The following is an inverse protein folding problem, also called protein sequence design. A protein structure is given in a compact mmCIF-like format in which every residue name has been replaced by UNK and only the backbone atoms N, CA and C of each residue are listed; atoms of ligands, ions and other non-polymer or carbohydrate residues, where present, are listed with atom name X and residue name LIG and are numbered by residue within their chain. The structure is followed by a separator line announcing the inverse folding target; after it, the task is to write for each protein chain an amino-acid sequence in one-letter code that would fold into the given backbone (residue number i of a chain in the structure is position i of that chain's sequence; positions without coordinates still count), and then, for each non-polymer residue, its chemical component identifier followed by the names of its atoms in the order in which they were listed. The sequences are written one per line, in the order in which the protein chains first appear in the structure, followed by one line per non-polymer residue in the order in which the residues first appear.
data_IF_040226912886
#
_entry.id   IF_040226912886
#
_cell.length_a   1.000
_cell.length_b   1.000
_cell.length_c   1.000
_cell.angle_alpha   90.00
_cell.angle_beta   90.00
_cell.angle_gamma   90.00
#
_symmetry.space_group_name_H-M   'P 1'
#
loop_
_entity.id
_entity.type
_entity.pdbx_description
1 polymer ?
#
# COMPACT_ATOMS: atom_id res chain seq x y z
N UNK A 1 24.10 6.05 12.26
CA UNK A 1 24.34 4.99 11.83
C UNK A 1 22.79 4.52 10.74
N UNK A 2 22.51 4.37 9.58
CA UNK A 2 22.01 4.68 8.73
C UNK A 2 22.04 3.06 8.91
N UNK A 3 20.21 2.45 9.06
CA UNK A 3 19.94 0.87 9.06
C UNK A 3 20.81 0.63 7.90
N UNK A 4 21.10 -0.73 7.64
CA UNK A 4 21.67 -1.60 6.88
C UNK A 4 20.83 -1.89 5.64
N UNK A 5 19.12 -1.34 5.96
CA UNK A 5 18.49 -2.03 4.86
C UNK A 5 17.55 -0.64 4.29
N UNK A 6 18.07 0.56 4.38
CA UNK A 6 17.31 1.45 3.53
C UNK A 6 17.68 1.42 2.03
N UNK A 7 16.64 1.50 1.63
CA UNK A 7 16.97 1.55 0.05
C UNK A 7 16.31 2.58 -0.61
N UNK A 8 17.10 3.67 -1.23
CA UNK A 8 16.27 4.55 -2.06
C UNK A 8 16.23 4.03 -3.49
N UNK A 9 15.00 4.13 -3.76
CA UNK A 9 14.27 4.19 -5.37
C UNK A 9 14.49 4.90 -6.25
N UNK A 10 14.65 4.98 -7.29
CA UNK A 10 14.50 6.81 -8.20
C UNK A 10 13.13 6.34 -9.51
N UNK A 11 12.94 5.26 -9.42
CA UNK A 11 11.80 5.22 -10.69
C UNK A 11 11.09 3.84 -10.10
N UNK A 12 9.99 3.92 -11.28
CA UNK A 12 9.21 2.43 -11.18
C UNK A 12 7.54 3.02 -10.71
N UNK A 13 7.61 3.81 -9.82
CA UNK A 13 6.83 4.22 -9.37
C UNK A 13 5.55 3.67 -10.16
N UNK A 14 4.29 2.66 -9.18
CA UNK A 14 2.96 2.39 -9.79
C UNK A 14 2.20 2.22 -9.06
N UNK A 15 0.71 2.31 -8.78
CA UNK A 15 -0.23 2.18 -8.00
C UNK A 15 -0.68 0.10 -8.25
N UNK A 16 -0.35 -0.36 -7.88
CA UNK A 16 -0.77 -2.20 -8.00
C UNK A 16 -1.23 -2.24 -6.54
N UNK A 17 -2.20 -3.30 -7.29
CA UNK A 17 -3.65 -4.05 -5.90
C UNK A 17 -2.43 -4.63 -4.76
N UNK A 18 -2.41 -4.43 -3.83
CA UNK A 18 -1.76 -4.85 -2.34
C UNK A 18 -2.17 -6.45 -2.51
N UNK A 19 -1.60 -7.46 -2.27
CA UNK A 19 -2.05 -9.19 -2.08
C UNK A 19 -2.71 -9.24 -1.04
N UNK A 20 -3.59 -9.84 -1.09
CA UNK A 20 -4.03 -10.60 0.13
C UNK A 20 -5.12 -9.24 0.78
N UNK A 21 -5.00 -7.63 0.21
CA UNK A 21 -6.38 -6.65 0.55
C UNK A 21 -7.00 -6.42 -0.83
N UNK A 22 -8.16 -7.08 -0.93
CA UNK A 22 -8.91 -6.91 -2.07
C UNK A 22 -9.14 -5.50 -1.95
N UNK A 23 -9.62 -4.81 -3.17
CA UNK A 23 -9.53 -3.12 -2.95
C UNK A 23 -8.49 -2.71 -3.35
N UNK A 24 -7.75 -2.67 -2.30
CA UNK A 24 -6.54 -1.96 -1.70
C UNK A 24 -5.53 -1.57 -2.84
N UNK A 25 -5.17 -0.87 -3.34
CA UNK A 25 -3.47 -0.66 -3.77
C UNK A 25 -2.74 0.30 -2.69
N UNK A 26 -1.14 0.18 -3.95
CA UNK A 26 -0.39 0.89 -3.01
C UNK A 26 0.83 1.13 -4.36
N UNK A 27 2.01 2.13 -3.68
CA UNK A 27 3.37 2.10 -4.81
C UNK A 27 3.23 0.63 -4.77
N UNK A 28 3.73 0.15 -6.02
CA UNK A 28 4.59 -1.03 -6.19
C UNK A 28 6.14 -1.17 -5.25
N UNK A 29 6.95 -0.56 -5.03
CA UNK A 29 8.07 -0.36 -4.44
C UNK A 29 8.02 -0.88 -2.58
N UNK A 30 6.55 -0.65 -2.42
CA UNK A 30 6.33 -1.00 -0.82
C UNK A 30 6.11 -2.26 -0.94
N UNK A 31 5.80 -2.98 -1.63
CA UNK A 31 4.99 -4.45 -1.93
C UNK A 31 6.07 -5.06 -0.78
N UNK A 32 7.51 -5.10 -1.04
CA UNK A 32 8.44 -6.04 -0.22
C UNK A 32 8.12 -5.97 1.53
N UNK A 33 8.66 -4.01 1.65
CA UNK A 33 7.90 -3.47 2.90
C UNK A 33 6.42 -4.21 3.50
N UNK A 34 5.55 -4.30 3.04
CA UNK A 34 4.04 -4.97 3.28
C UNK A 34 4.00 -6.10 3.35
N UNK A 35 4.69 -6.90 2.95
CA UNK A 35 5.02 -8.48 2.87
C UNK A 35 6.23 -8.41 4.18
N UNK A 36 7.20 -8.03 4.13
CA UNK A 36 7.81 -7.94 5.64
C UNK A 36 6.98 -7.33 7.34
N UNK A 37 5.82 -6.81 7.21
CA UNK A 37 5.02 -6.21 8.21
C UNK A 37 3.68 -7.38 8.36
N UNK A 38 3.94 -7.80 6.92
CA UNK A 38 2.35 -8.88 7.00
C UNK A 38 3.12 -10.33 7.82
N UNK A 39 4.47 -10.15 7.57
CA UNK A 39 4.92 -11.90 8.32
C UNK A 39 5.30 -11.37 9.84
N UNK A 40 5.16 -10.47 10.05
CA UNK A 40 6.53 -9.87 11.29
C UNK A 40 5.49 -9.63 12.61
N UNK A 41 3.95 -8.91 11.80
CA UNK A 41 3.16 -8.07 12.60
C UNK A 41 2.00 -8.53 12.24
N UNK A 42 1.37 -9.10 11.70
CA UNK A 42 -0.05 -10.00 11.65
C UNK A 42 -1.03 -9.00 11.44
N UNK A 43 -0.62 -7.87 10.01
CA UNK A 43 -1.47 -6.60 10.06
C UNK A 43 -2.33 -7.03 9.23
N UNK A 44 -3.49 -6.29 9.13
CA UNK A 44 -4.46 -6.12 8.36
C UNK A 44 -4.53 -4.81 7.80
N UNK A 45 -4.63 -4.26 6.37
CA UNK A 45 -4.39 -3.07 6.10
C UNK A 45 -5.81 -2.46 5.49
N UNK A 46 -6.28 -1.52 5.83
CA UNK A 46 -7.72 -0.75 5.39
C UNK A 46 -7.96 0.19 4.44
N UNK A 47 -6.44 0.82 4.23
CA UNK A 47 -6.85 2.00 3.19
C UNK A 47 -4.85 1.61 2.82
N UNK A 48 -4.88 1.97 1.39
CA UNK A 48 -3.49 2.67 1.03
C UNK A 48 -3.43 3.58 0.20
N UNK A 49 -3.55 3.31 -1.18
CA UNK A 49 -3.57 4.62 -2.37
C UNK A 49 -5.48 4.66 -2.15
N UNK A 50 -5.48 5.81 -1.58
CA UNK A 50 -6.98 6.93 -1.35
C UNK A 50 -6.89 8.05 -1.89
N UNK A 51 -7.85 8.43 -2.62
CA UNK A 51 -8.10 10.02 -2.91
C UNK A 51 -9.63 10.55 -1.95
N UNK A 52 -10.08 9.79 -0.88
CA UNK A 52 -11.31 9.98 -0.56
C UNK A 52 -11.14 11.45 0.66
N UNK A 53 -11.97 12.43 0.68
CA UNK A 53 -11.94 13.41 1.09
C UNK A 53 -11.26 13.49 2.32
N UNK A 54 -11.33 12.04 3.49
CA UNK A 54 -10.71 12.14 4.56
C UNK A 54 -9.34 12.11 4.87
N UNK A 55 -8.79 11.95 3.70
CA UNK A 55 -7.27 11.85 3.53
C UNK A 55 -6.89 13.53 3.56
N UNK A 56 -5.77 13.77 3.48
CA UNK A 56 -5.09 15.36 2.95
C UNK A 56 -4.61 15.17 1.50
N UNK A 57 -5.03 16.41 1.29
CA UNK A 57 -4.94 16.25 -0.59
C UNK A 57 -3.89 15.80 -1.27
N UNK A 58 -2.75 16.42 -0.41
CA UNK A 58 -1.32 16.21 -0.42
C UNK A 58 -0.77 15.86 0.68
N UNK A 59 -1.56 14.71 0.95
CA UNK A 59 -0.82 13.46 2.17
C UNK A 59 -0.09 12.35 1.15
N UNK A 60 0.11 11.22 1.60
CA UNK A 60 0.56 10.04 1.34
C UNK A 60 -0.43 9.07 0.64
N UNK A 61 -1.48 9.03 1.03
CA UNK A 61 -2.34 8.28 0.98
C UNK A 61 -2.64 8.23 -0.78
N UNK A 62 -2.98 9.70 -1.60
CA UNK A 62 -3.55 10.32 -2.31
C UNK A 62 -2.44 10.10 -3.77
N UNK A 63 -0.86 9.32 -2.85
CA UNK A 63 -0.25 9.24 -3.86
C UNK A 63 0.66 7.36 -3.34
N UNK A 64 -0.06 6.90 -2.81
CA UNK A 64 0.13 5.59 -2.92
C UNK A 64 1.39 5.27 -1.96
N UNK A 65 1.91 6.14 -0.99
CA UNK A 65 2.73 6.28 -0.23
C UNK A 65 2.60 5.90 1.60
N UNK A 66 1.14 5.40 1.91
CA UNK A 66 0.70 5.33 3.08
C UNK A 66 0.16 3.85 3.43
N UNK A 67 -0.22 3.10 4.59
CA UNK A 67 -0.95 2.52 4.50
C UNK A 67 -1.65 2.82 6.31
N UNK A 68 -3.12 2.60 6.34
CA UNK A 68 -3.75 2.72 7.75
C UNK A 68 -3.85 1.18 7.77
N UNK A 69 -3.79 0.75 9.18
CA UNK A 69 -3.38 -0.63 9.56
C UNK A 69 -3.98 -1.05 10.74
N UNK A 70 -4.54 -2.05 10.95
CA UNK A 70 -5.28 -2.22 12.19
C UNK A 70 -4.56 -3.95 12.51
N UNK A 71 -5.00 -5.11 13.96
CA UNK A 71 -4.48 -6.27 13.52
C UNK A 71 -5.33 -6.75 13.13
N UNK A 72 -4.77 -8.00 12.38
CA UNK A 72 -6.01 -8.92 11.70
C UNK A 72 -5.97 -10.24 12.61
N UNK A 73 -7.20 -9.61 13.24
CA UNK A 73 -7.52 -10.89 13.84
C UNK A 73 -8.34 -12.14 13.12
N UNK A 74 -8.10 -11.80 12.17
CA UNK A 74 -8.22 -13.75 11.68
C UNK A 74 -7.46 -14.20 11.73
N UNK A 75 -6.24 -14.21 11.74
CA UNK A 75 -4.72 -14.29 12.03
C UNK A 75 -3.96 -14.59 13.56
N UNK A 76 -5.19 -14.10 14.55
CA UNK A 76 -4.92 -13.50 15.92
C UNK A 76 -3.84 -12.12 16.03
N UNK A 77 -3.87 -11.42 15.19
CA UNK A 77 -2.87 -10.39 15.02
C UNK A 77 -4.13 -9.22 16.58
N UNK A 78 -3.27 -8.71 16.84
CA UNK A 78 -3.39 -7.59 18.37
C UNK A 78 -3.02 -6.36 17.96
N UNK A 79 -3.49 -5.41 18.72
CA UNK A 79 -2.87 -3.93 19.01
C UNK A 79 -1.72 -4.08 19.89
N UNK A 80 -1.20 -5.08 20.51
CA UNK A 80 0.30 -4.82 21.04
C UNK A 80 1.16 -5.25 19.59
N UNK A 81 1.33 -6.10 18.87
CA UNK A 81 2.17 -5.86 17.65
C UNK A 81 1.93 -4.79 16.82
N UNK A 82 0.95 -4.24 16.43
CA UNK A 82 0.71 -3.32 15.96
C UNK A 82 1.35 -2.12 16.64
N UNK A 83 1.27 -1.80 18.21
CA UNK A 83 2.11 -0.81 18.81
C UNK A 83 3.70 -1.32 18.61
N UNK A 84 4.29 -2.85 18.58
CA UNK A 84 5.14 -2.99 18.25
C UNK A 84 5.98 -2.25 17.46
N UNK A 85 5.28 -2.70 16.15
CA UNK A 85 5.35 -1.99 14.69
C UNK A 85 5.40 -0.27 14.45
N UNK A 86 4.56 0.52 15.40
CA UNK A 86 4.77 1.82 15.55
C UNK A 86 5.90 1.67 16.16
N UNK A 87 6.25 1.54 17.09
CA UNK A 87 7.46 2.25 18.23
C UNK A 87 8.51 1.58 17.63
N UNK A 88 8.38 0.64 16.39
CA UNK A 88 9.58 0.47 15.76
C UNK A 88 9.81 1.36 14.89
N UNK A 89 8.78 2.05 14.20
CA UNK A 89 8.70 3.01 13.10
C UNK A 89 9.13 4.26 13.88
N UNK A 90 9.04 4.25 14.64
CA UNK A 90 8.65 5.94 15.91
C UNK A 90 8.99 5.32 17.07
N UNK A 91 10.24 5.57 17.88
CA UNK A 91 10.50 4.70 18.61
C UNK A 91 10.37 6.21 19.84
N UNK A 92 10.04 7.29 19.41
CA UNK A 92 9.56 8.59 19.99
C UNK A 92 8.46 9.30 19.26
N UNK A 93 7.89 9.80 20.08
CA UNK A 93 6.86 10.57 19.24
C UNK A 93 7.10 11.93 18.52
N UNK A 94 6.54 12.10 17.14
CA UNK A 94 6.72 12.78 16.17
C UNK A 94 8.47 12.50 15.73
N UNK A 95 9.23 11.71 15.90
CA UNK A 95 10.27 11.44 15.47
C UNK A 95 10.40 10.40 15.00
N UNK A 96 9.79 9.55 13.93
CA UNK A 96 10.05 8.73 13.19
C UNK A 96 11.55 8.14 12.47
N UNK A 97 11.85 6.68 12.22
CA UNK A 97 12.96 6.83 11.94
C UNK A 97 12.87 6.45 10.27
N UNK A 98 13.95 6.48 9.53
CA UNK A 98 13.71 5.96 7.96
C UNK A 98 13.46 4.00 8.47
N UNK A 99 12.63 4.35 7.05
CA UNK A 99 12.31 4.91 6.11
C UNK A 99 10.89 5.68 5.90
N UNK A 100 10.51 5.77 7.49
CA UNK A 100 9.21 5.99 7.62
C UNK A 100 9.65 7.54 7.72
N UNK A 101 8.48 8.37 7.63
CA UNK A 101 8.19 9.59 6.70
C UNK A 101 6.83 10.22 7.75
N UNK A 102 5.87 9.80 8.15
CA UNK A 102 5.13 9.94 9.49
C UNK A 102 4.26 8.85 9.98
N UNK A 103 4.00 8.25 11.21
CA UNK A 103 3.25 7.79 11.75
C UNK A 103 2.39 8.25 12.58
N UNK A 104 1.47 8.01 12.36
CA UNK A 104 0.14 8.59 13.14
C UNK A 104 -0.32 7.35 14.20
N UNK A 105 -0.02 6.91 15.66
CA UNK A 105 -0.55 6.11 16.53
C UNK A 105 -0.79 7.17 17.91
N UNK A 106 -0.56 6.32 18.67
CA UNK A 106 -1.40 6.65 20.11
C UNK A 106 -0.69 8.08 20.68
N UNK A 107 -1.25 9.04 20.51
CA UNK A 107 -0.78 10.72 20.66
C UNK A 107 -2.05 11.27 19.70
N UNK A 108 -1.19 10.74 18.19
CA UNK A 108 -2.36 11.47 17.26
C UNK A 108 -3.82 10.97 17.44
N UNK A 109 -4.57 12.75 17.05
CA UNK A 109 -5.78 12.54 16.86
C UNK A 109 -6.39 11.57 15.61
N UNK A 110 -7.11 10.82 15.94
CA UNK A 110 -7.79 9.87 15.16
C UNK A 110 -6.77 8.63 14.34
N UNK A 111 -5.88 8.41 15.53
CA UNK A 111 -4.99 6.91 15.52
C UNK A 111 -5.09 6.12 16.59
N UNK A 112 -4.18 5.12 16.73
CA UNK A 112 -3.57 4.31 17.96
C UNK A 112 -4.76 3.48 17.97
N UNK A 113 -4.25 2.48 19.23
CA UNK A 113 -5.30 1.72 19.41
C UNK A 113 -6.74 2.21 19.71
N UNK A 114 -7.82 0.88 18.86
CA UNK A 114 -9.07 1.36 18.92
C UNK A 114 -9.31 2.27 17.65
N UNK A 115 -8.50 2.75 16.53
CA UNK A 115 -8.67 3.15 15.34
C UNK A 115 -7.45 2.75 14.31
N UNK A 116 -6.31 3.18 13.99
CA UNK A 116 -5.75 2.15 13.39
C UNK A 116 -4.52 3.39 13.56
N UNK A 117 -3.28 2.23 13.21
CA UNK A 117 -1.76 2.82 12.73
C UNK A 117 -1.41 3.11 10.96
N UNK A 118 -1.74 4.44 11.38
CA UNK A 118 -0.83 4.80 10.10
C UNK A 118 0.74 5.28 9.47
N UNK A 119 1.16 4.20 8.83
CA UNK A 119 2.40 4.52 8.14
C UNK A 119 2.42 5.32 6.97
N UNK A 120 3.31 6.27 6.30
CA UNK A 120 3.84 6.34 5.18
C UNK A 120 5.79 6.69 5.41
N UNK A 121 5.89 6.95 4.21
CA UNK A 121 7.01 6.29 3.44
C UNK A 121 7.72 7.51 3.01
N UNK A 122 9.47 7.93 3.19
CA UNK A 122 10.04 9.09 3.25
C UNK A 122 10.03 8.81 1.24
N UNK A 123 10.20 10.22 0.80
CA UNK A 123 9.71 10.42 -0.71
C UNK A 123 10.29 11.68 -1.31
N UNK A 124 10.43 11.53 -2.27
CA UNK A 124 10.53 13.37 -3.08
C UNK A 124 8.76 13.94 -3.60
N UNK A 125 8.98 14.81 -3.14
CA UNK A 125 7.63 15.67 -3.62
C UNK A 125 6.75 14.83 -4.81
N UNK A 126 5.69 14.96 -5.11
CA UNK A 126 4.73 14.11 -5.89
C UNK A 126 3.24 15.02 -5.46
N UNK A 127 2.55 15.05 -6.67
CA UNK A 127 1.39 15.20 -7.09
C UNK A 127 0.32 14.28 -6.75
N UNK A 128 -0.92 14.36 -5.94
CA UNK A 128 -1.65 13.85 -5.67
C UNK A 128 -1.95 12.71 -7.28
N UNK A 129 -2.38 11.21 -7.33
CA UNK A 129 -2.69 10.25 -7.91
C UNK A 129 -1.33 10.04 -9.07
N UNK A 130 0.11 11.00 -8.54
CA UNK A 130 1.04 10.82 -9.41
C UNK A 130 1.65 9.93 -7.87
N UNK A 131 2.46 8.78 -8.32
CA UNK A 131 3.51 8.31 -7.99
C UNK A 131 4.98 9.01 -7.48
N UNK A 132 5.31 9.14 -6.49
CA UNK A 132 6.75 10.10 -5.91
C UNK A 132 7.61 9.43 -6.88
N UNK A 133 9.09 10.39 -7.47
CA UNK A 133 9.99 9.50 -8.36
C UNK A 133 10.83 9.36 -7.40
N UNK A 134 11.18 9.25 -6.01
CA UNK A 134 12.06 8.57 -5.57
C UNK A 134 11.31 8.00 -3.91
N UNK A 135 11.53 6.75 -3.74
CA UNK A 135 10.86 6.48 -2.69
C UNK A 135 11.88 6.00 -1.67
N UNK A 136 11.92 5.81 -0.32
CA UNK A 136 12.56 4.92 0.24
C UNK A 136 12.19 3.82 1.25
N UNK A 137 12.55 2.57 1.03
CA UNK A 137 12.02 1.64 1.85
C UNK A 137 12.73 0.92 2.94
N UNK A 138 12.07 -0.03 3.76
CA UNK A 138 12.87 -0.89 4.19
C UNK A 138 13.57 -2.28 3.44
N UNK A 139 12.77 -2.82 2.74
CA UNK A 139 13.03 -3.80 2.31
C UNK A 139 13.39 -3.55 0.57
N UNK A 140 14.42 -3.22 -0.04
CA UNK A 140 14.83 -3.42 -1.82
C UNK A 140 14.23 -3.95 -2.83
N UNK A 141 13.17 -3.15 -3.26
CA UNK A 141 12.68 -3.70 -4.70
C UNK A 141 13.29 -4.88 -5.16
N UNK A 142 13.09 -5.84 -5.68
CA UNK A 142 13.92 -7.05 -6.27
C UNK A 142 13.35 -6.05 -7.95
N UNK A 143 14.38 -5.65 -8.75
CA UNK A 143 14.72 -5.59 -9.75
C UNK A 143 12.99 -6.11 -10.39
N UNK A 144 12.30 -5.31 -11.36
CA UNK A 144 11.71 -6.82 -12.46
C UNK A 144 12.38 -7.51 -12.94
N UNK A 145 11.65 -8.58 -13.11
CA UNK A 145 12.07 -9.81 -13.88
C UNK A 145 12.05 -8.84 -15.63
N UNK A 146 13.54 -9.21 -16.14
CA UNK A 146 13.53 -8.76 -17.43
C UNK A 146 12.29 -9.21 -18.13
N UNK A 147 11.52 -9.07 -18.69
CA UNK A 147 10.23 -9.79 -19.65
C UNK A 147 10.94 -10.91 -20.68
N UNK A 148 10.75 -12.34 -20.82
CA UNK A 148 11.36 -12.76 -20.69
C UNK A 148 11.39 -12.44 -22.40
N UNK A 149 12.69 -12.49 -23.25
CA UNK A 149 12.80 -12.34 -24.91
C UNK A 149 11.05 -12.76 -25.35
N UNK A 150 11.06 -12.60 -26.25
CA UNK A 150 9.67 -12.25 -27.27
C UNK A 150 10.06 -13.89 -27.77
N UNK A 151 9.08 -14.44 -27.73
CA UNK A 151 9.35 -16.00 -27.94
C UNK A 151 8.88 -15.81 -29.45
N UNK A 152 10.35 -16.85 -30.29
CA UNK A 152 9.85 -16.58 -31.35
C UNK A 152 8.70 -16.82 -32.26
N UNK A 153 8.49 -16.21 -33.10
CA UNK A 153 7.09 -15.91 -33.97
C UNK A 153 6.32 -17.16 -34.04
N UNK A 154 5.57 -17.59 -33.78
CA UNK A 154 5.16 -19.15 -34.40
C UNK A 154 4.37 -18.93 -35.66
N UNK A 155 4.86 -19.53 -36.48
CA UNK A 155 4.95 -19.91 -38.30
C UNK A 155 3.34 -19.59 -38.12
N UNK A 156 2.84 -18.86 -39.07
CA UNK A 156 1.34 -18.59 -39.55
C UNK A 156 0.47 -20.36 -39.48
N UNK A 157 -0.27 -20.71 -38.56
CA UNK A 157 -1.13 -22.08 -38.85
C UNK A 157 -2.12 -21.75 -39.49
N UNK A 158 -1.88 -22.56 -40.87
CA UNK A 158 -3.02 -22.86 -41.47
C UNK A 158 -3.89 -23.69 -41.36
N UNK A 159 -4.93 -23.08 -40.85
CA UNK A 159 -6.19 -23.84 -40.58
C UNK A 159 -7.95 -23.27 -40.97
N UNK A 160 -8.59 -23.33 -41.76
CA UNK A 160 -8.84 -24.86 -42.35
C UNK A 160 -10.36 -24.83 -41.49
N UNK A 161 -11.55 -24.17 -42.25
CA UNK A 161 -12.63 -24.09 -41.71
C UNK A 161 -13.43 -25.98 -41.12
N UNK A 162 -14.26 -25.50 -40.29
CA UNK A 162 -15.40 -26.52 -39.93
C UNK A 162 -15.86 -26.47 -38.64
N UNK A 163 -16.80 -25.81 -38.11
CA UNK A 163 -18.50 -25.76 -38.34
C UNK A 163 -18.97 -26.71 -36.97
N UNK A 164 -20.03 -26.19 -36.58
CA UNK A 164 -20.88 -26.54 -35.88
C UNK A 164 -21.05 -27.01 -34.20
N UNK A 165 -21.50 -26.67 -33.48
CA UNK A 165 -23.00 -26.07 -32.75
C UNK A 165 -23.96 -25.94 -31.62
N UNK A 166 -24.98 -25.59 -31.75
CA UNK A 166 -25.67 -25.78 -30.52
C UNK A 166 -25.47 -25.30 -29.38
N UNK A 167 -26.75 -25.05 -28.51
CA UNK A 167 -27.06 -23.35 -27.43
C UNK A 167 -27.51 -24.36 -26.12
N UNK A 168 -27.62 -22.98 -25.30
CA UNK A 168 -28.25 -23.11 -23.98
C UNK A 168 -27.54 -23.69 -22.54
N UNK A 169 -27.48 -22.89 -22.34
CA UNK A 169 -29.22 -22.07 -21.08
C UNK A 169 -28.75 -21.21 -19.98
N UNK A 170 -29.48 -20.10 -19.83
CA UNK A 170 -29.73 -18.94 -19.13
C UNK A 170 -28.90 -19.83 -17.37
N UNK A 171 -28.75 -18.93 -16.30
CA UNK A 171 -29.05 -18.73 -14.41
C UNK A 171 -28.39 -17.69 -14.40
N UNK A 172 -29.35 -16.96 -13.75
CA UNK A 172 -29.57 -15.90 -13.26
C UNK A 172 -28.88 -15.93 -11.16
N UNK A 173 -28.15 -15.32 -10.67
CA UNK A 173 -28.11 -15.47 -9.46
C UNK A 173 -27.51 -14.51 -8.73
N UNK A 174 -28.20 -13.97 -7.79
CA UNK A 174 -27.87 -12.47 -7.22
C UNK A 174 -26.77 -12.33 -6.43
N UNK A 175 -26.01 -11.36 -6.02
CA UNK A 175 -25.42 -11.39 -4.68
C UNK A 175 -25.44 -9.89 -4.22
N UNK A 176 -26.53 -9.59 -2.99
CA UNK A 176 -26.52 -8.84 -2.43
C UNK A 176 -26.21 -8.63 -0.80
N UNK A 177 -24.98 -8.16 -0.69
CA UNK A 177 -24.18 -8.20 0.92
C UNK A 177 -23.26 -7.39 0.92
N UNK A 178 -22.87 -6.20 0.71
CA UNK A 178 -22.80 -5.21 0.62
C UNK A 178 -22.62 -4.82 2.23
N UNK A 179 -22.01 -5.02 3.39
CA UNK A 179 -21.35 -4.76 5.14
C UNK A 179 -20.49 -3.51 4.34
N UNK A 180 -21.37 -2.39 4.91
CA UNK A 180 -21.06 -0.97 4.87
C UNK A 180 -19.61 -0.58 6.20
N UNK A 181 -18.64 -0.05 6.15
CA UNK A 181 -17.81 0.39 7.29
C UNK A 181 -18.39 0.97 7.64
N UNK A 182 -18.07 1.54 8.81
CA UNK A 182 -18.76 2.54 10.09
C UNK A 182 -17.44 3.77 9.65
N UNK A 183 -18.95 4.98 9.39
CA UNK A 183 -18.46 6.23 9.15
C UNK A 183 -17.46 6.74 10.51
N UNK A 184 -16.37 7.24 10.23
CA UNK A 184 -15.76 8.00 11.12
C UNK A 184 -15.81 9.16 11.31
N UNK A 185 -16.19 9.64 12.38
CA UNK A 185 -16.85 11.21 12.20
C UNK A 185 -15.71 12.29 11.64
N UNK A 186 -15.99 13.47 11.44
CA UNK A 186 -15.33 14.39 10.64
C UNK A 186 -14.01 15.21 10.93
N UNK A 187 -13.00 15.03 10.49
CA UNK A 187 -12.27 16.72 10.52
C UNK A 187 -11.26 16.58 11.51
N UNK A 188 -9.87 15.89 11.86
CA UNK A 188 -8.82 16.99 11.74
C UNK A 188 -7.63 16.75 10.88
N UNK A 189 -6.89 17.56 10.58
CA UNK A 189 -6.26 17.50 9.68
C UNK A 189 -4.70 17.06 10.16
N UNK A 190 -4.64 15.90 10.03
CA UNK A 190 -2.76 15.24 10.21
C UNK A 190 -2.10 15.99 9.58
N UNK A 191 -0.82 16.29 10.88
CA UNK A 191 -0.16 17.30 10.71
C UNK A 191 1.20 16.47 9.54
N UNK A 192 1.52 16.75 8.61
CA UNK A 192 2.59 16.71 7.71
C UNK A 192 4.05 16.68 8.25
N UNK A 193 4.72 15.57 7.77
CA UNK A 193 5.68 15.46 8.08
C UNK A 193 6.11 15.94 6.95
N UNK A 194 7.60 16.93 6.92
CA UNK A 194 7.92 17.42 5.74
C UNK A 194 8.74 16.31 4.99
N UNK A 195 8.69 16.87 3.04
CA UNK A 195 8.71 16.09 2.14
C UNK A 195 10.38 16.30 1.96
N UNK A 196 10.92 14.91 1.71
CA UNK A 196 12.75 14.89 1.31
C UNK A 196 12.64 15.61 -0.05
N UNK A 197 13.68 16.92 0.04
CA UNK A 197 13.97 17.67 -0.95
C UNK A 197 15.04 16.79 -1.45
N UNK A 198 15.57 17.27 -3.41
CA UNK A 198 16.65 17.06 -3.47
C UNK A 198 17.74 18.20 -3.42
N UNK A 199 18.44 18.08 -2.88
CA UNK A 199 19.66 18.34 -3.21
C UNK A 199 19.83 19.00 -4.83
N UNK A 200 20.37 20.16 -4.95
CA UNK A 200 20.50 19.90 -6.74
C UNK A 200 22.12 19.70 -6.73
#
# INVERSE_FOLDING_TARGET
MIDRHLCKTVHGGRFVPIPDFPGEKIDRRLLPDIRWMERRYDIFITDGYSTDPVHAANGEHPIGLATDIIPNRAKGGTWNEIGALAHKAEPRQDHPIPPWRWVGWNGDPGHGRGNHLHLSWSHTPAKPRHPARVVYTRKCPTPPDNPPPPSPAKPPSTGGTSSSGIRYRAGRGHSTGGVSPPRLPHRLAARLAPVVSEGR
#
